data_IF_176723831280
#
_entry.id   IF_176723831280
#
_cell.length_a   1.000
_cell.length_b   1.000
_cell.length_c   1.000
_cell.angle_alpha   90.00
_cell.angle_beta   90.00
_cell.angle_gamma   90.00
#
_symmetry.space_group_name_H-M   'P 1'
#
loop_
_entity.id
_entity.type
_entity.pdbx_description
1 polymer ?
#
# COMPACT_ATOMS: atom_id res chain seq x y z
N UNK A 1 15.94 39.14 -5.90
CA UNK A 1 15.37 38.67 -6.60
C UNK A 1 15.10 36.93 -5.69
N UNK A 2 14.39 36.76 -4.69
CA UNK A 2 14.24 35.92 -3.83
C UNK A 2 13.85 34.26 -4.34
N UNK A 3 14.87 33.38 -4.27
CA UNK A 3 14.69 32.41 -4.80
C UNK A 3 13.43 31.51 -3.86
N UNK A 4 12.13 31.58 -4.55
CA UNK A 4 10.78 30.65 -3.91
C UNK A 4 10.91 29.37 -3.80
N UNK A 5 11.39 28.84 -2.75
CA UNK A 5 11.85 27.39 -2.65
C UNK A 5 10.73 26.67 -2.43
N UNK A 6 10.07 26.41 -3.45
CA UNK A 6 8.75 25.43 -3.52
C UNK A 6 8.54 23.88 -3.56
N UNK A 7 9.41 23.73 -2.12
CA UNK A 7 9.69 22.57 -1.38
C UNK A 7 8.75 22.34 -0.61
N UNK A 8 7.52 21.78 -0.58
CA UNK A 8 6.20 21.28 -0.04
C UNK A 8 5.48 22.50 0.75
N UNK A 9 4.97 23.88 0.27
CA UNK A 9 4.19 24.26 1.30
C UNK A 9 3.04 23.62 1.44
N UNK A 10 2.59 23.37 2.73
CA UNK A 10 1.33 22.99 3.29
C UNK A 10 0.09 23.50 2.77
N UNK A 11 -0.77 22.89 2.33
CA UNK A 11 -2.19 22.92 1.85
C UNK A 11 -2.87 23.75 2.51
N UNK A 12 -3.22 24.49 2.45
CA UNK A 12 -4.29 26.22 2.87
C UNK A 12 -5.25 25.04 2.76
N UNK A 13 -6.40 25.55 4.36
CA UNK A 13 -7.37 24.90 4.19
C UNK A 13 -8.54 25.39 3.02
N UNK A 14 -8.69 24.83 2.12
CA UNK A 14 -9.80 25.09 1.51
C UNK A 14 -9.44 25.01 0.08
N UNK A 15 -8.22 25.13 -0.28
CA UNK A 15 -7.48 24.38 -1.66
C UNK A 15 -7.28 23.13 -1.78
N UNK A 16 -7.76 23.08 -2.92
CA UNK A 16 -7.61 21.08 -3.64
C UNK A 16 -6.52 20.92 -3.46
N UNK A 17 -6.07 19.83 -3.33
CA UNK A 17 -5.10 19.58 -3.45
C UNK A 17 -4.53 19.41 -4.50
N UNK A 18 -3.15 19.83 -5.61
CA UNK A 18 -2.71 18.81 -6.70
C UNK A 18 -2.26 17.67 -6.71
N UNK A 19 -2.19 17.10 -5.30
CA UNK A 19 -1.40 16.00 -5.34
C UNK A 19 -2.59 14.71 -5.33
N UNK A 20 -2.73 13.73 -6.10
CA UNK A 20 -3.48 12.29 -5.70
C UNK A 20 -3.71 11.67 -4.32
N UNK A 21 -2.57 11.81 -3.73
CA UNK A 21 -2.57 11.30 -2.29
C UNK A 21 -2.43 12.49 -1.09
N UNK A 22 -1.95 12.01 -0.12
CA UNK A 22 -1.99 12.54 1.08
C UNK A 22 -0.36 12.70 1.42
N UNK A 23 0.19 14.29 1.79
CA UNK A 23 1.11 14.46 1.26
C UNK A 23 2.10 14.14 3.04
N UNK A 24 3.17 13.48 3.21
CA UNK A 24 3.57 13.22 4.49
C UNK A 24 5.18 13.24 4.12
N UNK A 25 5.74 13.51 5.89
CA UNK A 25 7.16 13.69 5.79
C UNK A 25 7.95 12.68 5.33
N UNK A 26 9.56 12.66 4.92
CA UNK A 26 10.05 12.04 4.41
C UNK A 26 11.02 12.03 4.99
N UNK A 27 11.91 11.86 5.85
CA UNK A 27 12.86 11.69 6.62
C UNK A 27 14.24 10.99 6.43
N UNK A 28 15.46 11.70 6.29
CA UNK A 28 16.54 10.71 5.23
C UNK A 28 17.49 10.21 7.38
N UNK A 29 17.80 8.98 7.24
CA UNK A 29 18.05 7.92 8.57
C UNK A 29 19.56 7.86 7.76
N UNK A 30 20.50 6.89 8.91
CA UNK A 30 21.70 6.36 8.56
C UNK A 30 21.42 5.71 7.73
N UNK A 31 20.70 4.81 7.32
CA UNK A 31 20.64 3.57 6.49
C UNK A 31 19.17 3.63 5.54
N UNK A 32 18.53 4.45 5.12
CA UNK A 32 17.71 5.27 4.41
C UNK A 32 16.70 5.95 4.93
N UNK A 33 15.30 5.97 4.20
CA UNK A 33 14.52 7.29 4.52
C UNK A 33 13.26 6.80 5.41
N UNK A 34 12.58 7.37 6.26
CA UNK A 34 11.76 7.03 6.95
C UNK A 34 10.37 7.40 6.53
N UNK A 35 9.25 6.82 5.62
CA UNK A 35 8.24 7.88 5.62
C UNK A 35 6.88 7.26 6.69
N UNK A 36 6.47 8.36 7.33
CA UNK A 36 5.40 7.28 7.88
C UNK A 36 4.10 7.08 7.34
N UNK A 37 3.57 6.21 7.14
CA UNK A 37 2.08 6.45 6.15
C UNK A 37 1.11 6.01 7.34
N UNK A 38 -0.04 6.65 6.83
CA UNK A 38 -1.14 6.66 7.79
C UNK A 38 -1.54 5.14 7.40
N UNK A 39 -1.88 4.95 9.11
CA UNK A 39 -2.57 3.48 8.64
C UNK A 39 -4.08 2.75 8.27
N UNK A 40 -4.68 4.08 7.98
CA UNK A 40 -5.71 4.24 6.99
C UNK A 40 -5.75 4.01 5.33
N UNK A 41 -4.66 4.50 4.71
CA UNK A 41 -3.89 4.28 3.90
C UNK A 41 -3.36 3.05 3.18
N UNK A 42 -3.15 1.99 4.64
CA UNK A 42 -2.33 0.61 4.73
C UNK A 42 -3.76 -0.51 4.51
N UNK A 43 -4.80 -0.20 4.69
CA UNK A 43 -5.69 -1.07 4.73
C UNK A 43 -5.96 -1.56 3.74
N UNK A 44 -6.65 -0.61 2.37
CA UNK A 44 -6.26 -1.18 0.84
C UNK A 44 -4.84 -1.41 0.25
N UNK A 45 -3.75 -0.91 1.13
CA UNK A 45 -2.74 -1.74 0.29
C UNK A 45 -2.73 -3.09 1.06
N UNK A 46 -3.04 -3.60 1.70
CA UNK A 46 -3.19 -5.01 2.16
C UNK A 46 -1.58 -4.85 3.28
N UNK A 47 -0.51 -4.01 3.55
CA UNK A 47 0.04 -4.44 4.59
C UNK A 47 -0.24 -4.32 5.57
N UNK A 48 0.01 -5.06 6.29
CA UNK A 48 -0.12 -5.29 8.14
C UNK A 48 1.40 -5.08 8.77
N UNK A 49 1.69 -5.64 9.81
CA UNK A 49 2.68 -5.14 10.93
C UNK A 49 3.84 -5.89 10.41
N UNK A 50 3.92 -6.77 9.88
CA UNK A 50 4.87 -7.70 9.38
C UNK A 50 5.32 -8.40 8.16
N UNK A 51 4.97 -7.45 7.36
CA UNK A 51 4.95 -7.70 5.74
C UNK A 51 6.46 -7.54 5.41
N UNK A 52 6.72 -8.19 4.21
CA UNK A 52 7.85 -8.00 3.56
C UNK A 52 7.21 -7.13 2.23
N UNK A 53 7.79 -6.30 1.59
CA UNK A 53 7.51 -5.03 0.55
C UNK A 53 8.77 -5.13 -0.62
N UNK A 54 8.13 -5.12 -1.80
CA UNK A 54 9.56 -4.64 -2.49
C UNK A 54 9.31 -2.91 -2.81
N UNK A 55 10.10 -2.51 -3.20
CA UNK A 55 10.44 -0.78 -3.00
C UNK A 55 11.31 -1.08 -4.60
N UNK A 56 10.71 0.22 -5.51
CA UNK A 56 11.85 0.22 -6.85
C UNK A 56 11.73 1.83 -6.65
N UNK A 57 12.44 2.45 -7.51
CA UNK A 57 12.23 3.72 -8.07
C UNK A 57 12.36 3.76 -9.66
N UNK A 58 11.75 4.63 -9.82
CA UNK A 58 11.57 5.12 -11.31
C UNK A 58 12.25 6.55 -11.70
N UNK A 59 12.49 6.80 -12.57
CA UNK A 59 13.55 7.79 -13.14
C UNK A 59 12.91 9.00 -12.88
N UNK A 60 11.58 9.34 -13.18
CA UNK A 60 10.85 10.39 -12.76
C UNK A 60 10.69 10.83 -11.18
N UNK A 61 11.98 9.82 -10.33
CA UNK A 61 11.44 10.20 -8.89
C UNK A 61 10.74 9.65 -8.09
N UNK A 62 9.93 9.19 -8.55
CA UNK A 62 8.51 8.08 -8.53
C UNK A 62 9.30 7.06 -7.47
N UNK A 63 8.81 6.63 -5.87
CA UNK A 63 8.78 5.47 -5.78
C UNK A 63 8.21 4.48 -5.54
N UNK A 64 8.05 3.12 -5.76
CA UNK A 64 6.60 2.65 -5.26
C UNK A 64 7.21 1.56 -4.46
N UNK A 65 6.01 1.52 -4.19
CA UNK A 65 5.82 -0.10 -2.63
C UNK A 65 4.99 -0.74 -3.25
N UNK A 66 5.02 -2.09 -3.00
CA UNK A 66 3.68 -3.29 -3.02
C UNK A 66 4.27 -4.55 -2.43
N UNK A 67 3.13 -5.36 -1.72
CA UNK A 67 3.61 -6.54 -1.17
C UNK A 67 4.07 -7.79 -2.52
N UNK A 68 5.17 -7.92 -1.51
CA UNK A 68 6.51 -8.91 -1.64
C UNK A 68 5.29 -10.29 -1.93
N UNK A 69 4.22 -10.30 -2.21
CA UNK A 69 3.70 -11.56 -2.50
C UNK A 69 2.89 -11.66 -3.84
N UNK A 70 3.22 -12.89 -4.48
CA UNK A 70 3.05 -12.99 -5.85
C UNK A 70 1.33 -14.09 -6.32
N UNK A 71 0.38 -13.19 -6.83
CA UNK A 71 -0.99 -14.06 -6.96
C UNK A 71 -0.54 -15.22 -7.75
N UNK A 72 -1.38 -16.06 -7.56
CA UNK A 72 -0.89 -17.35 -7.98
C UNK A 72 -1.75 -17.69 -9.28
N UNK A 73 -2.55 -16.57 -10.32
CA UNK A 73 -2.98 -16.54 -11.29
C UNK A 73 -2.61 -15.78 -12.49
N UNK A 74 -2.42 -14.25 -12.03
CA UNK A 74 -1.13 -13.00 -12.50
C UNK A 74 -0.12 -12.70 -12.31
N UNK A 75 0.33 -13.76 -11.20
CA UNK A 75 1.71 -13.21 -10.83
C UNK A 75 2.56 -11.70 -10.39
N UNK A 76 0.71 -11.27 -10.09
CA UNK A 76 1.25 -9.84 -9.81
C UNK A 76 1.44 -9.55 -8.23
N UNK A 77 2.32 -8.60 -7.50
CA UNK A 77 2.24 -8.54 -6.66
C UNK A 77 1.09 -7.88 -5.84
N UNK A 78 0.59 -8.56 -4.95
CA UNK A 78 -0.89 -8.10 -4.44
C UNK A 78 -1.19 -8.84 -2.57
N UNK A 79 -2.12 -7.93 -1.90
CA UNK A 79 -2.60 -8.83 -1.44
C UNK A 79 -3.54 -9.88 -1.86
N UNK A 80 -3.09 -11.01 -1.02
CA UNK A 80 -3.88 -12.42 -1.30
C UNK A 80 -4.68 -13.12 -0.38
N UNK A 81 -5.83 -13.69 -1.03
CA UNK A 81 -7.17 -14.09 -0.68
C UNK A 81 -7.13 -15.47 -0.96
N UNK A 82 -7.59 -16.62 -0.13
CA UNK A 82 -7.45 -17.83 -0.50
C UNK A 82 -8.80 -18.41 -1.21
N UNK A 83 -8.92 -18.78 -2.28
CA UNK A 83 -10.60 -19.43 -2.72
C UNK A 83 -10.01 -21.10 -2.75
N UNK A 84 -10.82 -21.53 -2.70
CA UNK A 84 -11.35 -22.87 -3.07
C UNK A 84 -11.09 -23.19 -4.60
N UNK A 85 -11.12 -24.01 -4.90
CA UNK A 85 -11.32 -24.71 -6.69
C UNK A 85 -11.36 -25.49 -6.32
N UNK A 86 -12.56 -26.72 -6.54
CA UNK A 86 -12.67 -27.42 -6.57
C UNK A 86 -11.53 -28.19 -5.16
N UNK A 87 -10.99 -29.03 -5.59
CA UNK A 87 -10.07 -29.74 -3.90
C UNK A 87 -9.15 -28.84 -3.73
N UNK A 88 -8.58 -27.82 -4.47
CA UNK A 88 -7.30 -27.56 -4.30
C UNK A 88 -7.86 -25.68 -4.22
N UNK A 89 -6.99 -25.56 -2.79
CA UNK A 89 -6.71 -23.58 -2.19
C UNK A 89 -5.71 -22.99 -3.35
N UNK A 90 -6.57 -21.68 -4.09
CA UNK A 90 -5.27 -21.11 -4.26
C UNK A 90 -5.02 -19.47 -3.52
N UNK A 91 -4.37 -19.17 -4.14
CA UNK A 91 -3.91 -17.62 -3.24
C UNK A 91 -3.48 -16.63 -3.87
N UNK A 92 -4.69 -16.08 -4.10
CA UNK A 92 -5.27 -15.28 -5.48
C UNK A 92 -5.22 -13.76 -4.99
N UNK A 93 -5.38 -12.74 -5.92
CA UNK A 93 -5.49 -11.58 -5.08
C UNK A 93 -7.19 -10.89 -5.63
N UNK A 94 -7.34 -9.79 -5.54
CA UNK A 94 -8.75 -9.78 -5.30
C UNK A 94 -9.21 -9.54 -6.62
N UNK A 95 -8.89 -8.48 -7.84
CA UNK A 95 -9.42 -9.05 -8.92
C UNK A 95 -9.11 -10.45 -9.61
N UNK A 96 -8.86 -11.04 -9.46
CA UNK A 96 -9.17 -12.54 -9.87
C UNK A 96 -9.75 -13.21 -9.16
N UNK A 97 -9.65 -12.98 -7.78
CA UNK A 97 -10.70 -13.34 -7.03
C UNK A 97 -12.23 -13.07 -7.84
N UNK A 98 -12.85 -11.82 -7.99
CA UNK A 98 -13.87 -11.15 -8.40
C UNK A 98 -14.32 -11.55 -9.97
N UNK A 99 -12.56 -11.81 -10.71
CA UNK A 99 -13.09 -12.74 -12.38
C UNK A 99 -13.84 -14.28 -11.92
N UNK A 100 -13.43 -14.61 -10.81
CA UNK A 100 -14.05 -16.40 -10.33
C UNK A 100 -14.87 -16.80 -9.94
N UNK A 101 -15.31 -15.77 -9.19
CA UNK A 101 -16.35 -15.80 -7.69
C UNK A 101 -17.47 -15.37 -8.72
N UNK A 102 -17.06 -13.94 -8.64
CA UNK A 102 -18.31 -12.47 -9.64
C UNK A 102 -18.26 -11.90 -7.91
N UNK A 103 -17.30 -12.18 -6.68
CA UNK A 103 -17.75 -11.83 -5.49
C UNK A 103 -16.16 -10.90 -5.38
N UNK A 104 -16.72 -9.80 -4.43
CA UNK A 104 -15.10 -9.25 -3.61
C UNK A 104 -14.85 -9.96 -2.90
N UNK A 105 -13.72 -10.59 -2.51
CA UNK A 105 -13.13 -11.07 -1.14
C UNK A 105 -13.55 -10.51 0.25
N UNK A 106 -14.22 -10.96 0.88
CA UNK A 106 -14.07 -10.55 2.53
C UNK A 106 -13.03 -10.23 3.37
N UNK A 107 -12.80 -8.54 3.49
CA UNK A 107 -11.53 -8.27 4.14
C UNK A 107 -12.04 -8.59 5.17
N UNK A 108 -11.64 -9.22 5.67
CA UNK A 108 -10.97 -9.62 7.66
C UNK A 108 -9.75 -8.74 8.20
N UNK A 109 -10.43 -7.65 8.25
CA UNK A 109 -9.21 -6.98 8.85
C UNK A 109 -9.39 -7.35 10.41
N UNK A 110 -8.79 -8.81 10.62
CA UNK A 110 -8.26 -9.17 11.51
C UNK A 110 -6.97 -7.58 12.35
N UNK A 111 -8.02 -7.01 13.54
CA UNK A 111 -7.20 -6.07 14.09
C UNK A 111 -6.84 -7.28 15.48
N UNK A 112 -5.51 -7.51 14.87
CA UNK A 112 -4.41 -7.45 16.25
C UNK A 112 -4.31 -6.82 17.00
N UNK A 113 -5.50 -6.26 17.56
CA UNK A 113 -4.81 -5.47 18.84
C UNK A 113 -4.10 -5.76 19.44
N UNK A 114 -3.31 -4.88 19.89
CA UNK A 114 -1.87 -5.57 20.45
C UNK A 114 -2.37 -5.53 22.37
N UNK A 115 -2.19 -6.68 22.98
CA UNK A 115 -2.61 -7.05 23.86
C UNK A 115 -1.58 -5.88 24.78
N UNK A 116 -1.94 -4.51 25.45
CA UNK A 116 -1.36 -3.62 26.12
C UNK A 116 -0.99 -4.62 26.84
N UNK A 117 0.73 -4.37 27.33
CA UNK A 117 1.23 -4.99 28.89
C UNK A 117 0.63 -3.96 30.41
#
# INVERSE_FOLDING_TARGET
>A
MESNNIQGMPLQAGEGSPFLGRLVDAERIQNGVLVQIPFDMLDYAGIQEKEKVEVWGMSDGTLSIRMATKCEMCNRGARLFKLQIGSNVKKICAEDYNKLTGEQPQITLTENKPEQP
#
